data_IF_801842661283
#
_entry.id   IF_801842661283
#
_cell.length_a   1.000
_cell.length_b   1.000
_cell.length_c   1.000
_cell.angle_alpha   90.00
_cell.angle_beta   90.00
_cell.angle_gamma   90.00
#
_symmetry.space_group_name_H-M   'P 1'
#
loop_
_entity.id
_entity.type
_entity.pdbx_description
1 polymer ?
#
# COMPACT_ATOMS: atom_id res chain seq x y z
N UNK A 1 3.20 5.57 -1.81
CA UNK A 1 2.90 6.61 -1.04
C UNK A 1 2.12 6.97 -1.67
N UNK A 2 2.46 7.87 -2.89
CA UNK A 2 0.54 8.93 -3.09
C UNK A 2 -0.53 8.62 -4.16
N UNK A 3 -0.01 7.19 -4.24
CA UNK A 3 -1.78 6.71 -4.37
C UNK A 3 -2.11 6.42 -2.87
N UNK A 4 -1.42 5.82 -1.95
CA UNK A 4 -1.92 5.33 -0.67
C UNK A 4 -2.32 6.78 -0.37
N UNK A 5 -2.21 7.69 0.10
CA UNK A 5 -3.12 9.33 0.64
C UNK A 5 -4.03 9.63 -0.18
N UNK A 6 -4.32 8.94 -1.31
CA UNK A 6 -5.73 9.17 -2.19
C UNK A 6 -6.34 8.63 -1.44
N UNK A 7 -6.05 6.46 -1.70
CA UNK A 7 -6.87 5.81 -1.06
C UNK A 7 -7.22 6.08 0.35
N UNK A 8 -6.99 6.91 1.24
CA UNK A 8 -7.51 7.20 2.54
C UNK A 8 -8.61 8.09 2.31
N UNK A 9 -8.71 8.72 1.40
CA UNK A 9 -9.73 9.48 1.98
C UNK A 9 -11.12 8.87 0.86
N UNK A 10 -10.83 8.06 -0.06
CA UNK A 10 -12.16 7.43 -0.82
C UNK A 10 -12.57 6.15 -0.37
N UNK A 11 -11.61 6.05 0.95
CA UNK A 11 -12.07 5.18 2.07
C UNK A 11 -13.74 5.51 2.75
N UNK A 12 -13.35 6.66 3.08
CA UNK A 12 -14.57 6.77 4.00
C UNK A 12 -15.69 6.87 3.17
N UNK A 13 -15.85 8.02 2.53
CA UNK A 13 -16.91 7.69 1.74
C UNK A 13 -17.65 6.35 0.91
N UNK A 14 -17.01 5.44 0.42
CA UNK A 14 -17.46 4.55 0.39
C UNK A 14 -17.46 3.40 1.27
N UNK A 15 -17.05 3.50 2.71
CA UNK A 15 -17.59 2.61 3.74
C UNK A 15 -19.26 2.73 4.41
N UNK A 16 -19.58 4.43 3.83
CA UNK A 16 -20.69 4.66 4.56
C UNK A 16 -21.80 4.49 3.36
N UNK A 17 -21.44 4.02 1.83
CA UNK A 17 -22.51 3.67 1.08
C UNK A 17 -22.68 1.93 1.36
N UNK A 18 -21.62 1.06 1.68
CA UNK A 18 -21.66 -0.08 1.40
C UNK A 18 -22.37 -0.69 3.05
N UNK A 19 -21.55 0.14 4.01
CA UNK A 19 -22.87 0.35 5.16
C UNK A 19 -23.98 0.37 5.50
N UNK A 20 -24.46 1.41 4.69
CA UNK A 20 -25.93 1.42 4.84
C UNK A 20 -26.90 0.19 4.08
N UNK A 21 -26.32 -0.52 3.39
CA UNK A 21 -27.23 -1.57 3.12
C UNK A 21 -27.42 -2.96 3.78
N UNK A 22 -26.22 -3.14 4.79
CA UNK A 22 -26.17 -4.18 5.52
C UNK A 22 -26.61 -4.23 7.42
N UNK A 23 -27.18 -3.16 7.82
CA UNK A 23 -27.70 -2.78 8.91
C UNK A 23 -29.33 -2.65 8.71
N UNK A 24 -30.15 -3.41 9.31
CA UNK A 24 -31.38 -3.58 10.00
C UNK A 24 -30.97 -3.73 11.62
N UNK A 25 -30.30 -4.07 12.34
CA UNK A 25 -29.92 -4.48 13.75
C UNK A 25 -29.12 -3.46 14.63
N UNK A 26 -28.83 -2.67 14.23
CA UNK A 26 -28.42 -1.56 15.67
C UNK A 26 -28.92 -0.30 16.48
N UNK A 27 -29.80 -0.60 17.76
CA UNK A 27 -30.55 0.28 18.30
C UNK A 27 -29.71 1.38 18.75
N UNK A 28 -29.94 2.71 18.25
CA UNK A 28 -29.32 4.32 18.56
C UNK A 28 -28.82 4.33 20.18
N UNK A 29 -27.60 3.91 20.34
CA UNK A 29 -27.65 4.75 21.65
C UNK A 29 -26.18 5.83 21.26
N UNK A 30 -26.49 7.15 21.43
CA UNK A 30 -25.81 8.23 21.07
C UNK A 30 -24.33 8.59 21.52
N UNK A 31 -23.70 7.54 20.73
CA UNK A 31 -22.00 7.92 20.35
C UNK A 31 -21.80 9.02 19.57
N UNK A 32 -20.80 9.70 20.18
CA UNK A 32 -20.04 10.97 19.46
C UNK A 32 -20.00 10.45 17.60
N UNK A 33 -20.36 10.98 16.89
CA UNK A 33 -20.42 10.48 15.57
C UNK A 33 -18.87 10.20 14.75
N UNK A 34 -18.06 11.11 15.55
CA UNK A 34 -16.39 10.70 14.85
C UNK A 34 -15.83 9.51 16.08
N UNK A 35 -16.09 9.14 17.08
CA UNK A 35 -16.16 8.09 17.53
C UNK A 35 -16.14 6.50 16.70
N UNK A 36 -17.83 6.77 16.42
CA UNK A 36 -18.83 5.80 15.48
C UNK A 36 -17.92 5.44 13.94
N UNK A 37 -17.94 6.65 13.78
CA UNK A 37 -16.82 6.58 12.51
C UNK A 37 -15.49 5.72 12.25
N UNK A 38 -14.68 6.15 13.79
CA UNK A 38 -13.62 5.46 13.55
C UNK A 38 -13.53 3.64 13.94
N UNK A 39 -15.06 3.85 14.83
CA UNK A 39 -14.94 2.10 15.52
C UNK A 39 -15.40 1.37 14.42
N UNK A 40 -16.63 2.04 13.28
CA UNK A 40 -16.88 1.28 11.93
C UNK A 40 -15.50 1.03 10.84
N UNK A 41 -15.04 1.66 11.19
CA UNK A 41 -13.53 1.51 10.11
C UNK A 41 -12.90 0.40 10.66
N UNK A 42 -12.85 0.42 11.78
CA UNK A 42 -11.45 -0.60 12.70
C UNK A 42 -12.00 -2.27 12.54
N UNK A 43 -13.32 -2.04 12.50
CA UNK A 43 -14.37 -3.15 12.07
C UNK A 43 -14.21 -3.65 11.19
N UNK A 44 -14.58 -2.80 9.97
CA UNK A 44 -14.67 -3.16 8.54
C UNK A 44 -13.07 -3.87 8.20
N UNK A 45 -12.17 -3.04 8.42
CA UNK A 45 -10.63 -3.41 7.62
C UNK A 45 -10.05 -4.61 8.53
N UNK A 46 -10.62 -5.30 10.04
CA UNK A 46 -9.20 -6.10 10.35
C UNK A 46 -9.98 -7.37 9.82
N UNK A 47 -11.22 -7.71 9.43
CA UNK A 47 -11.62 -9.06 8.79
C UNK A 47 -10.55 -9.54 7.56
N UNK A 48 -10.97 -8.43 6.59
CA UNK A 48 -9.94 -8.51 5.18
C UNK A 48 -8.63 -8.77 5.28
N UNK A 49 -7.96 -8.16 6.42
CA UNK A 49 -6.82 -8.23 6.85
C UNK A 49 -6.55 -9.35 7.60
N UNK A 50 -6.90 -9.93 8.03
CA UNK A 50 -7.08 -11.21 9.02
C UNK A 50 -6.86 -12.42 8.04
N UNK A 51 -7.47 -12.30 7.22
CA UNK A 51 -8.39 -13.56 5.93
C UNK A 51 -6.18 -13.25 4.96
N UNK A 52 -6.25 -12.63 4.66
CA UNK A 52 -4.91 -12.43 3.66
C UNK A 52 -3.83 -12.90 4.58
N UNK A 53 -3.47 -12.40 5.90
CA UNK A 53 -2.32 -12.68 6.81
C UNK A 53 -2.64 -14.35 7.08
N UNK A 54 -3.58 -15.12 7.19
CA UNK A 54 -3.67 -15.96 7.36
C UNK A 54 -3.63 -17.40 5.83
N UNK A 55 -3.91 -16.68 4.77
CA UNK A 55 -3.34 -17.13 3.97
C UNK A 55 -1.68 -17.05 3.16
N UNK A 56 -1.08 -15.76 3.72
CA UNK A 56 0.32 -15.71 3.67
C UNK A 56 0.97 -16.78 4.74
N UNK A 57 0.31 -16.80 5.96
CA UNK A 57 0.87 -17.82 6.83
C UNK A 57 0.82 -19.52 6.47
N UNK A 58 -0.05 -19.74 5.48
CA UNK A 58 -0.63 -20.96 5.09
C UNK A 58 0.56 -21.03 4.12
N UNK A 59 0.61 -20.36 2.97
CA UNK A 59 1.97 -20.28 1.87
C UNK A 59 3.45 -20.35 2.90
N UNK A 60 3.31 -19.59 3.59
CA UNK A 60 4.51 -19.60 4.65
C UNK A 60 4.95 -20.97 4.97
N UNK A 61 3.81 -21.61 5.89
CA UNK A 61 4.17 -23.01 6.00
C UNK A 61 4.39 -24.13 5.11
N UNK A 62 3.58 -23.96 4.22
CA UNK A 62 3.99 -25.02 2.88
C UNK A 62 5.47 -24.54 2.16
N UNK A 63 6.08 -23.64 2.61
CA UNK A 63 7.25 -23.17 1.86
C UNK A 63 7.55 -22.65 1.27
N UNK A 64 6.52 -21.76 0.74
CA UNK A 64 6.17 -20.97 -1.00
C UNK A 64 6.50 -19.72 -0.99
N UNK A 65 6.52 -19.19 0.15
CA UNK A 65 7.16 -18.12 0.33
C UNK A 65 8.54 -17.77 0.49
N UNK A 66 9.28 -16.68 -0.33
CA UNK A 66 10.40 -16.44 -0.50
C UNK A 66 11.02 -16.17 1.01
N UNK A 67 11.75 -16.83 1.33
CA UNK A 67 12.58 -16.16 3.21
C UNK A 67 13.02 -14.64 2.80
N UNK A 68 12.55 -13.61 3.78
CA UNK A 68 13.14 -12.64 4.18
C UNK A 68 14.59 -12.75 3.99
N UNK A 69 15.12 -12.00 3.15
CA UNK A 69 16.99 -11.68 3.19
C UNK A 69 16.51 -10.45 3.62
N UNK A 70 17.51 -9.93 4.82
CA UNK A 70 17.54 -9.03 5.24
C UNK A 70 18.40 -7.90 4.61
N UNK A 71 18.24 -6.76 4.43
CA UNK A 71 19.26 -5.88 3.92
C UNK A 71 20.51 -6.47 3.96
N UNK A 72 21.62 -6.51 3.43
CA UNK A 72 23.27 -6.35 4.10
C UNK A 72 23.16 -5.36 5.05
N UNK A 73 23.67 -5.90 6.31
CA UNK A 73 24.11 -5.05 7.23
C UNK A 73 25.12 -4.20 7.01
N UNK A 74 24.98 -2.79 6.67
CA UNK A 74 26.56 -2.35 6.89
C UNK A 74 27.77 -3.12 7.60
N UNK A 75 28.96 -3.26 6.96
CA UNK A 75 29.68 -3.89 7.14
C UNK A 75 30.27 -3.15 8.64
N UNK A 76 30.56 -3.58 9.85
CA UNK A 76 30.90 -3.38 10.87
C UNK A 76 32.18 -2.19 10.74
N UNK A 77 31.63 -1.09 10.89
CA UNK A 77 32.78 0.13 11.09
C UNK A 77 34.34 -0.36 11.22
N UNK A 78 34.92 -0.52 10.46
CA UNK A 78 36.53 -1.16 11.37
C UNK A 78 36.77 -0.28 12.51
N UNK A 79 36.71 -0.56 13.59
CA UNK A 79 37.29 0.36 14.68
C UNK A 79 37.96 1.31 14.37
N UNK A 80 37.73 2.24 14.23
CA UNK A 80 38.59 3.84 13.74
C UNK A 80 38.54 3.91 15.18
N UNK A 81 39.71 4.17 15.60
CA UNK A 81 40.81 4.33 16.75
C UNK A 81 39.98 5.22 18.00
N UNK A 82 40.66 5.08 19.14
CA UNK A 82 39.82 4.89 20.45
C UNK A 82 40.29 6.19 20.91
N UNK A 83 40.27 6.98 20.26
CA UNK A 83 40.35 8.63 19.93
C UNK A 83 39.24 9.16 19.52
N UNK A 84 38.26 8.63 19.56
CA UNK A 84 37.05 9.30 19.31
C UNK A 84 36.08 10.17 20.67
N UNK A 85 35.92 11.19 20.72
CA UNK A 85 35.61 12.32 21.89
C UNK A 85 34.12 11.32 22.09
N UNK A 86 33.99 11.35 24.11
CA UNK A 86 33.24 10.79 24.07
C UNK A 86 31.87 11.49 24.24
N UNK A 87 31.81 12.81 23.75
CA UNK A 87 30.52 13.31 23.43
C UNK A 87 30.36 12.83 22.23
N UNK A 88 30.95 12.49 20.90
CA UNK A 88 30.56 12.16 19.92
C UNK A 88 29.90 10.76 20.05
N UNK A 89 30.29 9.30 21.02
CA UNK A 89 30.43 8.61 20.86
C UNK A 89 28.43 8.11 21.58
N UNK A 90 28.51 9.36 22.13
CA UNK A 90 27.06 9.65 22.51
C UNK A 90 26.39 9.91 22.28
N UNK A 91 26.43 10.99 21.46
CA UNK A 91 26.07 11.33 20.17
C UNK A 91 25.58 10.09 18.88
N UNK A 92 26.07 9.33 18.97
CA UNK A 92 26.28 8.32 17.96
C UNK A 92 25.19 7.49 18.67
N UNK A 93 25.29 6.55 20.03
CA UNK A 93 24.71 6.18 20.52
C UNK A 93 23.21 6.48 20.33
N UNK A 94 22.60 7.47 20.47
CA UNK A 94 21.61 8.19 20.56
C UNK A 94 20.90 7.80 19.45
N UNK A 95 21.94 8.53 18.65
CA UNK A 95 21.34 8.28 16.71
C UNK A 95 21.00 6.68 16.80
N UNK A 96 21.84 5.58 17.22
CA UNK A 96 21.74 4.48 16.75
C UNK A 96 20.37 4.00 17.79
N UNK A 97 20.34 4.19 19.09
CA UNK A 97 19.02 4.27 19.57
C UNK A 97 17.77 5.06 19.28
N UNK A 98 17.86 6.07 18.08
CA UNK A 98 16.75 6.16 17.43
C UNK A 98 16.37 5.75 15.94
N UNK A 99 17.91 4.76 15.50
CA UNK A 99 17.31 4.40 14.47
C UNK A 99 16.71 2.55 14.69
N UNK A 100 17.00 2.56 15.67
CA UNK A 100 16.05 1.18 16.09
C UNK A 100 14.77 1.15 17.10
N UNK A 101 14.02 2.43 16.57
CA UNK A 101 12.63 2.77 16.75
C UNK A 101 11.79 1.98 15.28
N UNK A 102 10.86 1.24 15.28
CA UNK A 102 10.15 0.40 14.95
C UNK A 102 9.54 1.12 13.84
N UNK A 103 9.39 1.70 12.86
CA UNK A 103 8.84 2.20 12.05
C UNK A 103 7.40 2.69 12.41
N UNK A 104 7.36 3.54 12.83
CA UNK A 104 5.70 4.23 13.58
C UNK A 104 5.63 4.88 12.51
N UNK A 105 4.39 4.95 12.19
CA UNK A 105 3.19 5.88 11.10
C UNK A 105 2.47 7.13 12.04
N UNK A 106 3.24 8.86 12.22
CA UNK A 106 2.31 9.04 12.85
C UNK A 106 0.83 9.11 11.72
N UNK A 107 -0.76 9.20 12.86
CA UNK A 107 -1.82 9.51 12.46
C UNK A 107 -2.40 10.40 13.19
N UNK A 108 -2.93 11.92 12.37
CA UNK A 108 -3.50 12.74 12.98
C UNK A 108 -2.45 13.19 14.76
N UNK A 109 -0.83 13.16 13.92
CA UNK A 109 -0.15 14.26 15.26
C UNK A 109 0.49 12.97 16.36
N UNK A 110 -0.68 11.85 16.50
CA UNK A 110 -0.24 10.68 17.26
C UNK A 110 0.16 9.53 16.64
N UNK A 111 1.57 9.25 17.78
CA UNK A 111 2.55 7.98 17.32
C UNK A 111 2.00 6.65 17.72
N UNK A 112 1.60 6.36 16.53
CA UNK A 112 0.93 4.67 16.81
C UNK A 112 2.05 3.62 17.01
N UNK A 113 2.07 2.62 17.49
CA UNK A 113 3.47 1.78 17.92
C UNK A 113 3.42 0.77 16.92
N UNK A 114 1.93 0.62 16.27
CA UNK A 114 1.62 -0.98 15.36
C UNK A 114 0.88 0.05 14.25
N UNK A 115 0.17 0.99 14.13
CA UNK A 115 -0.16 1.49 12.47
C UNK A 115 0.56 1.29 11.82
N UNK A 116 -0.49 0.32 10.68
CA UNK A 116 0.56 0.18 9.45
C UNK A 116 -0.79 0.69 8.19
N UNK A 117 -0.17 0.86 7.18
CA UNK A 117 -0.87 1.90 5.82
C UNK A 117 -1.85 0.41 5.34
N UNK A 118 -3.36 0.15 5.82
CA UNK A 118 -4.01 -0.85 5.24
C UNK A 118 -3.68 -1.14 3.53
N UNK A 119 -3.85 -0.41 2.85
CA UNK A 119 -3.43 -0.52 1.51
C UNK A 119 -2.19 -1.47 1.08
N UNK A 120 -0.91 -0.32 1.21
CA UNK A 120 0.00 -0.45 1.65
C UNK A 120 0.47 -2.21 2.22
N UNK A 121 -0.07 -2.35 3.48
CA UNK A 121 0.17 -3.69 4.10
C UNK A 121 -0.49 -4.69 3.36
N UNK A 122 -2.15 -4.59 2.85
CA UNK A 122 -2.48 -5.78 1.48
C UNK A 122 -1.44 -5.97 0.54
N UNK A 123 -1.18 -5.06 -0.07
CA UNK A 123 -0.10 -5.12 -1.05
C UNK A 123 0.62 -5.67 -1.13
N UNK A 124 1.50 -5.59 0.25
CA UNK A 124 3.12 -6.07 0.43
C UNK A 124 3.08 -7.82 0.65
N UNK A 125 1.65 -8.07 1.73
CA UNK A 125 1.48 -9.44 2.14
C UNK A 125 1.34 -10.21 0.81
N UNK A 126 0.33 -9.57 -0.32
CA UNK A 126 -0.04 -10.21 -1.26
C UNK A 126 0.71 -10.65 -2.65
N UNK A 127 1.76 -9.46 -2.42
CA UNK A 127 2.97 -9.41 -2.96
C UNK A 127 4.72 -10.56 -2.41
N UNK A 128 4.21 -10.93 -1.38
CA UNK A 128 5.09 -11.93 -0.78
C UNK A 128 4.69 -13.44 -0.70
N UNK A 129 3.14 -13.06 -1.29
CA UNK A 129 2.74 -15.09 -2.03
C UNK A 129 2.30 -14.70 -2.96
N UNK A 130 3.07 -13.97 -3.94
CA UNK A 130 3.28 -13.86 -5.98
C UNK A 130 1.27 -13.67 -6.00
N UNK A 131 0.29 -13.09 -4.98
CA UNK A 131 -1.38 -12.78 -5.48
C UNK A 131 -1.35 -11.56 -6.02
N UNK A 132 -0.51 -10.71 -5.64
CA UNK A 132 -0.61 -8.92 -6.18
C UNK A 132 -0.66 -9.19 -7.80
N UNK A 133 -1.64 -9.00 -8.26
CA UNK A 133 -2.14 -8.55 -9.65
C UNK A 133 -0.77 -7.05 -10.06
N UNK A 134 0.08 -7.47 -11.09
CA UNK A 134 0.64 -6.86 -11.78
C UNK A 134 -0.02 -5.57 -12.86
N UNK A 135 -0.38 -4.51 -13.22
CA UNK A 135 -0.94 -3.91 -14.13
C UNK A 135 -0.49 -4.36 -16.34
N UNK A 136 0.32 -5.36 -15.67
CA UNK A 136 0.72 -5.80 -17.33
C UNK A 136 0.06 -6.72 -17.47
N UNK A 137 -0.04 -7.90 -16.11
CA UNK A 137 -0.55 -8.94 -15.99
C UNK A 137 -1.93 -8.84 -16.23
N UNK A 138 -2.95 -7.89 -15.73
CA UNK A 138 -4.31 -7.64 -16.01
C UNK A 138 -4.71 -6.77 -17.05
N UNK A 139 -4.04 -5.96 -17.80
CA UNK A 139 -4.11 -5.59 -19.47
C UNK A 139 -3.73 -6.59 -20.14
N UNK A 140 -2.84 -7.41 -19.97
CA UNK A 140 -2.36 -8.72 -20.96
C UNK A 140 -3.53 -9.40 -21.19
N UNK A 141 -4.36 -10.08 -20.11
CA UNK A 141 -5.13 -10.83 -19.90
C UNK A 141 -6.35 -10.52 -20.69
N UNK A 142 -6.49 -8.87 -20.94
CA UNK A 142 -7.50 -8.87 -21.67
C UNK A 142 -7.15 -8.75 -23.65
N UNK A 143 -5.95 -9.74 -23.91
CA UNK A 143 -5.74 -9.57 -25.59
C UNK A 143 -5.75 -11.35 -25.67
N UNK A 144 -6.12 -11.89 -24.38
CA UNK A 144 -5.48 -13.38 -24.78
C UNK A 144 -6.51 -14.40 -24.74
N UNK A 145 -8.25 -14.23 -24.18
CA UNK A 145 -9.23 -14.32 -24.18
C UNK A 145 -10.41 -14.49 -25.24
N UNK A 146 -9.59 -15.16 -26.40
CA UNK A 146 -10.29 -14.66 -27.72
C UNK A 146 -10.92 -16.75 -27.76
N UNK A 147 -11.26 -17.20 -27.07
CA UNK A 147 -11.76 -18.60 -27.55
C UNK A 147 -12.48 -18.87 -26.14
N UNK A 148 -13.64 -19.34 -26.63
CA UNK A 148 -14.88 -20.04 -26.16
C UNK A 148 -14.83 -20.50 -24.42
N UNK A 149 -15.37 -19.98 -24.03
CA UNK A 149 -16.62 -20.86 -22.55
C UNK A 149 -17.25 -19.68 -21.46
N UNK A 150 -17.96 -18.49 -22.24
CA UNK A 150 -19.51 -18.31 -21.36
C UNK A 150 -19.09 -17.78 -19.76
N UNK A 151 -18.07 -17.05 -19.30
CA UNK A 151 -17.61 -16.66 -18.57
C UNK A 151 -17.14 -15.13 -18.78
N UNK A 152 -18.26 -14.02 -18.58
CA UNK A 152 -18.37 -12.82 -18.84
C UNK A 152 -16.96 -11.82 -17.72
N UNK A 153 -15.75 -12.64 -17.83
CA UNK A 153 -14.78 -11.38 -17.17
C UNK A 153 -14.19 -10.50 -18.24
N UNK A 154 -14.66 -9.25 -17.70
CA UNK A 154 -14.34 -7.96 -18.40
C UNK A 154 -12.44 -7.81 -17.39
N UNK A 155 -12.18 -7.89 -18.31
CA UNK A 155 -10.37 -7.36 -17.75
C UNK A 155 -10.01 -6.22 -17.22
N UNK A 156 -10.45 -5.11 -18.72
CA UNK A 156 -10.93 -3.74 -18.42
C UNK A 156 -11.34 -3.27 -17.10
N UNK A 157 -12.15 -3.99 -16.56
CA UNK A 157 -13.14 -3.74 -15.64
C UNK A 157 -12.22 -3.65 -14.17
N UNK A 158 -11.65 -5.16 -14.62
CA UNK A 158 -10.96 -5.24 -12.91
C UNK A 158 -9.87 -4.61 -12.69
N UNK A 159 -9.11 -3.96 -14.12
CA UNK A 159 -8.25 -3.18 -14.20
C UNK A 159 -8.40 -1.72 -13.75
N UNK A 160 -9.63 -1.18 -13.86
CA UNK A 160 -10.27 0.33 -13.84
C UNK A 160 -10.67 -0.11 -12.05
N UNK A 161 -11.20 -1.03 -11.85
CA UNK A 161 -10.97 -1.30 -10.03
C UNK A 161 -9.84 -1.28 -9.36
N UNK A 162 -9.03 -2.32 -9.93
CA UNK A 162 -7.84 -2.28 -9.36
C UNK A 162 -6.62 -0.98 -9.03
N UNK A 163 -7.21 -0.22 -10.13
CA UNK A 163 -6.73 1.32 -10.08
C UNK A 163 -6.77 2.31 -9.32
N UNK A 164 -8.98 2.45 -9.28
CA UNK A 164 -8.99 3.43 -8.53
C UNK A 164 -10.21 2.87 -7.03
N UNK A 165 -10.07 1.31 -7.27
CA UNK A 165 -11.17 1.04 -6.30
C UNK A 165 -9.90 0.88 -4.99
N UNK A 166 -10.69 0.56 -3.65
CA UNK A 166 -9.48 0.55 -2.68
C UNK A 166 -9.01 -1.54 -2.63
N UNK A 167 -8.03 -1.09 -1.75
CA UNK A 167 -7.44 -2.80 -1.65
C UNK A 167 -8.39 -3.72 -1.19
N UNK A 168 -9.43 -4.26 -1.95
CA UNK A 168 -10.19 -5.63 -1.53
C UNK A 168 -9.36 -6.90 -1.31
N UNK A 169 -10.01 -7.53 -0.71
CA UNK A 169 -9.46 -9.02 -0.45
C UNK A 169 -9.44 -9.89 -1.95
N UNK A 170 -10.75 -9.63 -2.78
CA UNK A 170 -10.94 -10.37 -4.28
C UNK A 170 -10.22 -9.80 -5.21
N UNK A 171 -9.25 -8.52 -5.33
CA UNK A 171 -8.25 -8.26 -6.17
C UNK A 171 -7.36 -8.63 -6.14
N UNK A 172 -6.99 -9.05 -4.46
CA UNK A 172 -5.52 -9.83 -4.43
C UNK A 172 -6.18 -11.71 -4.59
N UNK A 173 -6.86 -11.99 -4.84
CA UNK A 173 -7.68 -13.55 -5.08
C UNK A 173 -8.17 -13.55 -6.95
N UNK A 174 -7.67 -12.66 -7.45
CA UNK A 174 -7.34 -12.31 -9.26
C UNK A 174 -6.35 -13.61 -9.72
N UNK A 175 -5.36 -13.47 -8.79
CA UNK A 175 -4.07 -14.50 -9.15
C UNK A 175 -4.01 -14.72 -7.54
N UNK A 176 -2.80 -15.83 -8.01
CA UNK A 176 -1.55 -16.77 -6.97
C UNK A 176 -2.61 -17.57 -6.29
N UNK A 177 -1.97 -18.22 -5.53
CA UNK A 177 -2.08 -19.82 -4.86
C UNK A 177 -3.94 -20.01 -4.16
N UNK A 178 -4.29 -18.50 -4.21
CA UNK A 178 -5.54 -18.40 -3.83
C UNK A 178 -6.80 -17.87 -4.77
N UNK A 179 -6.38 -17.99 -6.02
CA UNK A 179 -7.21 -17.41 -6.91
C UNK A 179 -8.57 -18.06 -7.22
N UNK A 180 -9.01 -17.26 -7.47
CA UNK A 180 -10.91 -17.65 -7.26
C UNK A 180 -11.73 -17.08 -8.38
N UNK A 181 -12.72 -17.63 -9.46
CA UNK A 181 -13.13 -17.21 -10.16
C UNK A 181 -14.04 -16.57 -9.34
N UNK A 182 -15.06 -16.33 -8.77
CA UNK A 182 -16.27 -15.98 -7.83
C UNK A 182 -15.42 -14.29 -7.74
N UNK A 183 -14.24 -14.65 -7.37
CA UNK A 183 -13.55 -13.01 -6.99
C UNK A 183 -13.61 -12.42 -8.21
N UNK A 184 -13.37 -12.80 -9.74
CA UNK A 184 -13.53 -11.89 -10.85
C UNK A 184 -15.17 -11.36 -10.69
N UNK A 185 -15.60 -12.24 -10.71
CA UNK A 185 -17.41 -11.61 -10.68
C UNK A 185 -17.19 -10.51 -10.37
N UNK A 186 -16.71 -10.39 -8.67
CA UNK A 186 -17.12 -9.33 -7.43
C UNK A 186 -16.09 -8.10 -7.92
N UNK A 187 -15.24 -8.44 -8.50
CA UNK A 187 -14.22 -6.90 -8.56
C UNK A 187 -14.98 -6.37 -9.84
N UNK A 188 -15.28 -7.04 -10.51
CA UNK A 188 -15.95 -6.75 -12.58
C UNK A 188 -17.18 -6.21 -12.28
N UNK A 189 -17.71 -6.48 -11.18
CA UNK A 189 -19.28 -6.22 -11.18
C UNK A 189 -19.60 -5.49 -9.87
N UNK A 190 -19.50 -5.95 -8.63
CA UNK A 190 -20.05 -5.16 -7.18
C UNK A 190 -18.87 -4.26 -7.03
N UNK A 191 -17.83 -4.14 -6.93
CA UNK A 191 -16.73 -3.44 -6.82
C UNK A 191 -16.36 -2.39 -7.93
N UNK A 192 -16.72 -2.46 -9.37
CA UNK A 192 -16.79 -1.80 -10.32
C UNK A 192 -17.60 -0.70 -9.87
N UNK A 193 -19.54 -1.41 -9.45
CA UNK A 193 -20.21 -0.49 -10.02
C UNK A 193 -20.08 0.68 -8.55
N UNK A 194 -19.20 0.25 -7.55
CA UNK A 194 -18.95 1.03 -6.18
C UNK A 194 -17.92 2.53 -7.56
N UNK A 195 -17.03 1.49 -8.04
CA UNK A 195 -15.76 3.05 -8.12
C UNK A 195 -16.46 3.61 -9.79
N UNK A 196 -17.42 3.20 -10.36
CA UNK A 196 -18.56 4.33 -11.36
C UNK A 196 -19.60 5.10 -10.75
N UNK A 197 -20.10 4.61 -9.54
CA UNK A 197 -21.18 5.39 -8.64
C UNK A 197 -20.62 6.07 -8.05
N UNK A 198 -19.69 6.78 -7.13
CA UNK A 198 -18.65 7.75 -6.91
C UNK A 198 -18.50 8.68 -7.80
N UNK A 199 -19.01 8.65 -9.11
CA UNK A 199 -19.26 9.53 -10.30
C UNK A 199 -17.79 10.12 -10.83
N UNK A 200 -17.74 10.54 -12.15
CA UNK A 200 -16.85 10.61 -12.84
C UNK A 200 -15.70 11.68 -12.62
N UNK A 201 -16.57 12.69 -11.36
CA UNK A 201 -15.87 13.98 -11.04
C UNK A 201 -14.70 13.70 -9.62
N UNK A 202 -15.21 12.76 -9.08
CA UNK A 202 -14.19 12.34 -7.77
C UNK A 202 -13.07 11.50 -8.58
N UNK A 203 -13.81 10.03 -9.45
CA UNK A 203 -12.37 9.66 -10.34
C UNK A 203 -11.61 10.24 -10.92
N UNK A 204 -11.93 11.54 -11.52
CA UNK A 204 -11.41 12.73 -12.33
C UNK A 204 -10.97 13.46 -11.39
N UNK A 205 -11.10 13.56 -10.24
CA UNK A 205 -10.14 14.50 -9.26
C UNK A 205 -9.01 13.61 -8.70
N UNK A 206 -9.08 12.29 -8.08
CA UNK A 206 -7.98 11.10 -7.62
C UNK A 206 -7.26 10.76 -8.95
N UNK A 207 -7.46 11.01 -9.89
CA UNK A 207 -6.27 10.88 -10.82
C UNK A 207 -5.94 12.05 -11.33
N UNK A 208 -6.09 13.01 -11.34
CA UNK A 208 -5.79 14.72 -11.32
C UNK A 208 -4.55 14.75 -9.90
N UNK A 209 -4.74 14.18 -9.02
CA UNK A 209 -4.20 14.26 -7.72
C UNK A 209 -2.80 13.47 -7.73
N UNK A 210 -3.09 12.73 -7.96
CA UNK A 210 -2.43 11.27 -8.36
C UNK A 210 -1.54 11.92 -9.58
N UNK A 211 -1.65 12.46 -10.41
CA UNK A 211 -0.93 13.01 -11.46
C UNK A 211 -0.05 14.03 -11.43
N UNK A 212 -0.65 15.00 -10.33
CA UNK A 212 0.10 15.88 -9.77
C UNK A 212 1.20 15.82 -9.06
N UNK A 213 0.86 14.66 -8.29
CA UNK A 213 1.74 14.20 -6.95
C UNK A 213 3.11 13.54 -7.78
N UNK A 214 2.39 12.58 -8.78
CA UNK A 214 3.55 12.35 -9.22
C UNK A 214 4.43 13.20 -10.66
N UNK A 215 3.93 14.18 -11.03
CA UNK A 215 4.64 15.51 -11.61
C UNK A 215 5.50 16.06 -10.41
N UNK A 216 5.18 16.34 -9.45
CA UNK A 216 5.71 17.12 -8.17
C UNK A 216 7.12 15.97 -7.58
N UNK A 217 7.04 14.30 -8.04
CA UNK A 217 8.02 13.78 -7.47
C UNK A 217 9.21 13.79 -8.65
N UNK A 218 8.70 13.40 -9.86
CA UNK A 218 9.46 14.03 -10.71
C UNK A 218 10.25 15.24 -11.07
N UNK A 219 9.42 15.96 -11.02
CA UNK A 219 10.35 17.97 -11.04
C UNK A 219 11.07 17.46 -9.86
N UNK A 220 10.83 17.05 -8.49
CA UNK A 220 12.13 16.83 -7.39
C UNK A 220 12.98 16.37 -8.09
N UNK A 221 12.97 14.92 -8.77
CA UNK A 221 13.70 14.26 -9.04
C UNK A 221 15.36 15.00 -10.00
N UNK A 222 14.42 15.39 -10.94
CA UNK A 222 15.04 16.45 -12.34
C UNK A 222 15.81 17.32 -11.55
N UNK A 223 15.00 17.98 -10.45
CA UNK A 223 15.78 19.08 -9.34
C UNK A 223 17.43 18.70 -8.62
N UNK A 224 16.99 17.36 -8.46
CA UNK A 224 18.38 16.64 -7.40
C UNK A 224 19.27 16.59 -8.95
N UNK A 225 18.44 15.67 -9.74
CA UNK A 225 20.00 15.36 -10.86
C UNK A 225 20.41 16.32 -11.56
N UNK A 226 19.94 17.71 -11.83
CA UNK A 226 20.37 19.07 -12.14
C UNK A 226 21.01 19.51 -11.05
N UNK A 227 20.90 19.78 -9.72
CA UNK A 227 21.92 20.36 -8.36
C UNK A 227 22.82 19.24 -8.12
N UNK A 228 22.62 18.32 -8.06
CA UNK A 228 23.69 16.95 -7.63
C UNK A 228 24.31 17.10 -8.76
N UNK A 229 24.15 16.60 -9.90
CA UNK A 229 25.00 16.83 -11.01
C UNK A 229 25.93 17.83 -11.31
N UNK A 230 25.27 18.97 -11.70
CA UNK A 230 26.18 20.40 -11.85
C UNK A 230 26.54 20.86 -10.59
N UNK A 231 26.67 20.25 -9.39
CA UNK A 231 27.18 21.12 -8.20
C UNK A 231 28.31 19.65 -8.02
N UNK A 232 28.30 18.38 -8.39
CA UNK A 232 29.05 17.98 -8.06
C UNK A 232 30.13 17.59 -9.12
N UNK A 233 29.61 17.89 -10.72
CA UNK A 233 30.70 18.21 -11.60
C UNK A 233 31.48 19.39 -11.49
N UNK A 234 31.05 20.08 -10.75
CA UNK A 234 32.29 21.49 -10.16
C UNK A 234 33.00 20.79 -8.72
N UNK A 235 32.83 20.26 -8.33
CA UNK A 235 33.49 19.38 -6.79
C UNK A 235 33.34 17.85 -7.17
N UNK A 236 34.23 17.20 -7.83
CA UNK A 236 34.14 15.95 -8.06
C UNK A 236 34.80 15.07 -5.89
N UNK A 237 35.00 15.76 -5.27
CA UNK A 237 35.85 15.26 -4.32
C UNK A 237 34.78 14.79 -2.60
N UNK A 238 33.65 14.34 -3.24
CA UNK A 238 32.82 13.89 -1.89
C UNK A 238 31.57 13.23 -2.65
N UNK A 239 31.64 11.99 -3.20
CA UNK A 239 30.84 10.82 -2.84
C UNK A 239 31.19 9.92 -2.08
N UNK A 240 31.28 10.18 -0.65
CA UNK A 240 30.83 9.48 0.44
C UNK A 240 29.53 8.45 -0.31
N UNK A 241 30.15 7.19 -0.47
CA UNK A 241 29.06 6.09 -0.49
C UNK A 241 28.18 5.60 0.53
N UNK A 242 26.95 6.35 0.51
CA UNK A 242 25.83 5.65 1.16
C UNK A 242 26.06 4.09 1.50
N UNK A 243 27.05 3.20 2.78
CA UNK A 243 26.91 2.09 2.92
C UNK A 243 25.97 1.98 4.25
#
# INVERSE_FOLDING_TARGET
LCLNLCMANSYIHTCEYTYSRYQPFCSQSLVDSTQLHQYIFVRAAVPPMSELQVMWWLCNLRGEIKPYVPPPTPDPIPNSDMTDDPKQRLRRRRRRRRRRRTPSYMVLGRKYRYGVDYGNYMHRIAEDMDAAPTLASLASSSSSSSSSSSSHHHPIRALYTYCLGQAHVPLFRLRGPYACRECWDTATNELYAACVDRGWAENLGLLAATWASMCMNLTACVVEIVVVGLFAARRPRFFVRYG
#
